data_IF_918318742485
#
_entry.id   IF_918318742485
#
_cell.length_a   1.000
_cell.length_b   1.000
_cell.length_c   1.000
_cell.angle_alpha   90.00
_cell.angle_beta   90.00
_cell.angle_gamma   90.00
#
_symmetry.space_group_name_H-M   'P 1'
#
loop_
_entity.id
_entity.type
_entity.pdbx_description
1 polymer ?
#
# COMPACT_ATOMS: atom_id res chain seq x y z
N UNK A 1 37.05 -2.99 10.79
CA UNK A 1 35.94 -2.65 11.27
C UNK A 1 35.59 -1.73 9.80
N UNK A 2 36.60 -1.69 8.71
CA UNK A 2 35.97 -1.24 7.38
C UNK A 2 35.22 -1.77 6.73
N UNK A 3 35.04 -3.01 6.96
CA UNK A 3 34.32 -4.01 5.57
C UNK A 3 33.17 -4.59 6.16
N UNK A 4 32.32 -4.43 7.53
CA UNK A 4 31.47 -4.74 7.69
C UNK A 4 30.58 -3.49 7.36
N UNK A 5 30.66 -2.32 7.13
CA UNK A 5 29.53 -1.32 6.58
C UNK A 5 29.60 -1.43 4.72
N UNK A 6 30.08 -2.30 3.95
CA UNK A 6 29.95 -2.52 2.63
C UNK A 6 29.39 -3.26 2.88
N UNK A 7 29.66 -4.59 3.34
CA UNK A 7 29.15 -5.65 3.84
C UNK A 7 27.46 -5.90 3.92
N UNK A 8 27.52 -4.71 4.92
CA UNK A 8 25.61 -4.60 5.23
C UNK A 8 25.13 -4.30 4.68
N UNK A 9 25.39 -2.93 3.81
CA UNK A 9 24.98 -1.89 2.82
C UNK A 9 24.70 -3.23 1.50
N UNK A 10 25.60 -3.98 0.87
CA UNK A 10 25.41 -4.99 0.04
C UNK A 10 24.45 -5.63 0.60
N UNK A 11 24.38 -6.25 1.83
CA UNK A 11 22.76 -6.74 2.23
C UNK A 11 21.83 -6.65 2.50
N UNK A 12 21.63 -5.32 2.58
CA UNK A 12 20.31 -4.34 2.82
C UNK A 12 19.88 -3.96 0.94
N UNK A 13 21.13 -4.10 0.04
CA UNK A 13 20.73 -3.99 -1.07
C UNK A 13 20.44 -4.89 -2.48
N UNK A 14 21.10 -5.64 -1.64
CA UNK A 14 20.90 -7.50 -2.69
C UNK A 14 19.50 -8.10 -1.88
N UNK A 15 18.47 -8.02 -1.62
CA UNK A 15 17.49 -8.58 -1.41
C UNK A 15 16.22 -8.16 -2.88
N UNK A 16 16.52 -8.81 -3.65
CA UNK A 16 15.06 -8.92 -4.43
C UNK A 16 13.93 -9.80 -3.75
N UNK A 17 13.21 -9.27 -3.61
CA UNK A 17 12.04 -9.97 -2.52
C UNK A 17 11.29 -10.69 -3.58
N UNK A 18 11.31 -11.83 -3.97
CA UNK A 18 10.63 -12.89 -4.69
C UNK A 18 9.81 -13.29 -3.40
N UNK A 19 8.80 -12.27 -2.93
CA UNK A 19 7.69 -12.39 -2.00
C UNK A 19 6.61 -12.25 -2.33
N UNK A 20 5.84 -13.00 -2.65
CA UNK A 20 4.36 -12.90 -3.18
C UNK A 20 3.91 -11.94 -2.05
N UNK A 21 2.86 -10.65 -3.32
CA UNK A 21 2.29 -9.74 -2.47
C UNK A 21 1.52 -10.10 -1.51
N UNK A 22 1.38 -9.46 -0.31
CA UNK A 22 0.22 -9.50 0.49
C UNK A 22 -0.80 -8.36 1.04
N UNK A 23 -2.33 -8.49 0.85
CA UNK A 23 -3.00 -7.31 0.79
C UNK A 23 -4.04 -7.85 1.11
N UNK A 24 -5.00 -6.78 1.99
CA UNK A 24 -6.00 -7.08 2.59
C UNK A 24 -7.51 -7.60 1.34
N UNK A 25 -8.05 -8.43 1.50
CA UNK A 25 -9.32 -9.01 0.77
C UNK A 25 -10.55 -8.52 1.43
N UNK A 26 -11.64 -8.35 0.88
CA UNK A 26 -13.28 -8.82 1.07
C UNK A 26 -13.56 -8.74 -0.18
N UNK A 27 -14.97 -9.07 -0.04
CA UNK A 27 -15.64 -9.05 -0.81
C UNK A 27 -17.51 -8.27 -0.24
N UNK A 28 -18.12 -7.26 -1.05
CA UNK A 28 -19.32 -6.90 -0.02
C UNK A 28 -19.41 -6.36 1.26
N UNK A 29 -18.34 -5.26 1.78
CA UNK A 29 -18.77 -5.01 2.73
C UNK A 29 -18.97 -3.27 3.00
N UNK A 30 -19.42 -3.41 4.05
CA UNK A 30 -20.19 -1.70 4.14
C UNK A 30 -19.28 -0.67 4.75
N UNK A 31 -17.69 -1.06 5.20
CA UNK A 31 -16.63 -0.18 6.16
C UNK A 31 -15.25 -1.61 5.89
N UNK A 32 -14.84 -0.55 6.06
CA UNK A 32 -13.25 -1.20 5.48
C UNK A 32 -12.63 -1.50 7.03
N UNK A 33 -13.52 -1.60 8.14
CA UNK A 33 -12.94 -2.87 9.76
C UNK A 33 -13.12 -3.35 9.25
N UNK A 34 -14.22 -4.25 8.40
CA UNK A 34 -14.74 -5.62 8.17
C UNK A 34 -14.00 -6.13 6.99
N UNK A 35 -12.90 -5.34 6.47
CA UNK A 35 -12.52 -5.49 5.21
C UNK A 35 -11.12 -5.57 5.34
N UNK A 36 -10.24 -5.82 6.44
CA UNK A 36 -8.87 -5.92 6.81
C UNK A 36 -8.44 -7.36 6.76
N UNK A 37 -8.98 -8.56 6.05
CA UNK A 37 -8.78 -9.80 6.19
C UNK A 37 -7.32 -9.74 4.99
N UNK A 38 -6.21 -10.36 5.84
CA UNK A 38 -4.56 -10.23 5.14
C UNK A 38 -5.02 -11.46 4.41
N UNK A 39 -4.36 -11.52 3.01
CA UNK A 39 -4.25 -12.79 2.17
C UNK A 39 -3.03 -12.80 1.19
N UNK A 40 -2.43 -13.40 1.48
CA UNK A 40 -1.44 -13.91 0.26
C UNK A 40 -1.81 -13.72 -1.16
N UNK A 41 -1.41 -13.21 -1.76
CA UNK A 41 -1.31 -12.67 -3.76
C UNK A 41 -1.08 -14.12 -4.35
N UNK A 42 -0.96 -14.24 -5.57
CA UNK A 42 -0.39 -14.77 -6.13
C UNK A 42 0.89 -14.69 -7.03
N UNK A 43 1.87 -15.08 -7.12
CA UNK A 43 2.78 -14.39 -8.03
C UNK A 43 2.91 -14.05 -9.31
N UNK A 44 1.55 -14.09 -9.99
CA UNK A 44 1.53 -13.38 -11.13
C UNK A 44 1.01 -11.73 -10.65
N UNK A 45 0.12 -11.28 -9.35
CA UNK A 45 -0.67 -10.37 -8.79
C UNK A 45 0.39 -9.63 -8.57
N UNK A 46 0.55 -8.26 -8.94
CA UNK A 46 1.60 -7.23 -8.75
C UNK A 46 0.52 -5.89 -7.95
N UNK A 47 -0.51 -6.17 -7.66
CA UNK A 47 -1.74 -4.51 -7.52
C UNK A 47 -2.38 -5.62 -5.87
N UNK A 48 -2.21 -4.68 -4.56
CA UNK A 48 -3.40 -4.81 -3.86
C UNK A 48 -4.43 -3.78 -4.50
N UNK A 49 -5.36 -4.08 -4.87
CA UNK A 49 -7.17 -3.39 -5.75
C UNK A 49 -7.58 -3.04 -4.41
N UNK A 50 -8.47 -1.31 -3.95
CA UNK A 50 -9.71 -1.20 -3.44
C UNK A 50 -10.56 -1.10 -4.59
N UNK A 51 -11.88 -1.31 -4.57
CA UNK A 51 -12.72 -1.16 -5.50
C UNK A 51 -14.15 -0.34 -4.36
N UNK A 52 -14.37 0.31 -4.02
CA UNK A 52 -15.39 1.05 -3.74
C UNK A 52 -16.86 1.22 -4.83
N UNK A 53 -18.03 1.05 -4.14
CA UNK A 53 -18.66 1.60 -5.05
C UNK A 53 -20.20 2.29 -4.26
N UNK A 54 -20.70 3.37 -4.42
CA UNK A 54 -21.89 3.98 -3.96
C UNK A 54 -22.70 5.17 -4.44
N UNK A 55 -23.77 4.14 -4.53
CA UNK A 55 -24.97 5.08 -5.34
C UNK A 55 -25.65 5.91 -4.43
N UNK A 56 -26.67 7.21 -4.91
CA UNK A 56 -27.49 7.80 -4.23
C UNK A 56 -27.30 8.92 -5.27
N UNK A 57 -29.07 9.77 -4.29
CA UNK A 57 -28.69 10.86 -5.05
C UNK A 57 -28.68 12.70 -3.90
N UNK A 58 -27.64 13.27 -4.67
CA UNK A 58 -27.19 14.18 -3.30
C UNK A 58 -26.80 13.91 -1.78
N UNK A 59 -27.14 14.52 -1.34
CA UNK A 59 -27.03 14.19 0.19
C UNK A 59 -28.72 13.61 1.04
N UNK A 60 -29.69 13.26 0.23
CA UNK A 60 -30.97 13.31 0.77
C UNK A 60 -31.40 11.84 0.34
N UNK A 61 -31.00 10.86 -0.74
CA UNK A 61 -31.30 9.66 -0.30
C UNK A 61 -30.00 8.52 -0.96
N UNK A 62 -29.69 7.82 0.02
CA UNK A 62 -28.18 6.92 -0.33
C UNK A 62 -29.04 5.02 -0.24
N UNK A 63 -28.50 4.84 -1.49
CA UNK A 63 -28.56 3.82 -2.15
C UNK A 63 -27.89 2.24 -1.76
N UNK A 64 -26.71 2.51 -1.11
CA UNK A 64 -25.85 1.93 -0.43
C UNK A 64 -24.42 2.48 -0.88
N UNK A 65 -23.23 1.36 0.08
CA UNK A 65 -22.09 1.25 -0.18
C UNK A 65 -21.82 0.14 -0.08
N UNK A 66 -20.56 0.10 -0.83
CA UNK A 66 -20.37 -1.75 -1.21
C UNK A 66 -18.23 -1.29 -1.25
N UNK A 67 -17.56 -1.47 -0.56
CA UNK A 67 -16.05 -2.14 -0.49
C UNK A 67 -15.85 -3.21 -1.01
N UNK A 68 -14.86 -3.58 -1.60
CA UNK A 68 -14.19 -4.73 -2.16
C UNK A 68 -12.65 -4.55 -2.36
N UNK A 69 -12.04 -5.47 -1.89
CA UNK A 69 -10.74 -5.82 -1.55
C UNK A 69 -10.28 -6.76 -2.25
N UNK A 70 -8.67 -7.02 -3.15
CA UNK A 70 -8.22 -8.12 -3.23
C UNK A 70 -6.42 -7.82 -4.05
N UNK A 71 -6.54 -8.75 -4.48
CA UNK A 71 -5.06 -9.07 -5.47
C UNK A 71 -5.54 -9.22 -6.71
N UNK A 72 -4.67 -8.33 -7.82
CA UNK A 72 -4.73 -8.36 -9.12
C UNK A 72 -3.04 -8.05 -9.80
N UNK A 73 -3.40 -8.77 -10.90
CA UNK A 73 -1.96 -8.72 -12.10
C UNK A 73 -1.70 -7.34 -12.82
N UNK A 74 -3.11 -6.91 -12.77
CA UNK A 74 -3.72 -5.39 -13.54
C UNK A 74 -4.27 -4.37 -12.33
N UNK A 75 -3.63 -3.50 -12.20
CA UNK A 75 -4.76 -2.35 -11.82
C UNK A 75 -5.89 -2.15 -12.85
N UNK A 76 -6.94 -2.61 -12.60
CA UNK A 76 -8.55 -2.08 -13.42
C UNK A 76 -8.74 -0.25 -13.44
N UNK A 77 -9.22 -0.38 -14.58
CA UNK A 77 -9.14 1.18 -14.66
C UNK A 77 -9.92 2.20 -13.58
N UNK A 78 -9.89 3.39 -14.15
CA UNK A 78 -10.58 4.93 -13.09
C UNK A 78 -11.78 5.02 -12.19
N UNK A 79 -11.41 5.66 -11.20
CA UNK A 79 -12.92 5.84 -10.81
C UNK A 79 -14.12 6.40 -11.41
N UNK A 80 -15.05 5.96 -11.86
CA UNK A 80 -16.54 6.56 -12.46
C UNK A 80 -17.24 7.07 -11.70
N UNK A 81 -17.34 8.20 -11.51
CA UNK A 81 -18.83 8.75 -10.98
C UNK A 81 -19.95 9.36 -12.21
N UNK A 82 -20.68 8.65 -12.26
CA UNK A 82 -22.31 8.72 -12.89
C UNK A 82 -23.39 9.76 -12.35
N UNK A 83 -23.03 10.80 -11.80
CA UNK A 83 -23.88 11.51 -10.92
C UNK A 83 -24.85 10.62 -9.51
N UNK A 84 -25.34 9.58 -9.81
CA UNK A 84 -26.08 8.74 -9.09
C UNK A 84 -25.43 7.53 -8.61
N UNK A 85 -24.31 7.27 -9.00
CA UNK A 85 -23.57 6.17 -9.06
C UNK A 85 -21.83 6.76 -9.44
N UNK A 86 -21.05 6.14 -7.77
CA UNK A 86 -19.47 6.57 -8.27
C UNK A 86 -18.75 5.00 -8.49
N UNK A 87 -18.02 4.89 -8.23
CA UNK A 87 -17.31 3.57 -8.07
C UNK A 87 -15.61 4.26 -8.25
N UNK A 88 -14.92 4.19 -7.14
CA UNK A 88 -13.88 4.66 -6.99
C UNK A 88 -12.99 3.09 -6.99
N UNK A 89 -11.54 3.19 -7.49
CA UNK A 89 -10.84 2.23 -7.98
C UNK A 89 -9.29 2.64 -7.47
N UNK A 90 -8.76 2.43 -6.64
CA UNK A 90 -7.66 2.70 -5.86
C UNK A 90 -6.52 1.43 -5.95
N UNK A 91 -5.53 1.28 -6.55
CA UNK A 91 -4.20 0.15 -6.59
C UNK A 91 -3.33 0.55 -5.89
N UNK A 92 -2.34 -0.07 -5.65
CA UNK A 92 -0.95 0.02 -4.67
C UNK A 92 0.29 -1.39 -4.63
N UNK A 93 1.37 -1.60 -4.51
CA UNK A 93 1.95 -2.57 -4.90
C UNK A 93 3.00 -2.83 -3.35
N UNK A 94 2.46 -2.34 -2.06
CA UNK A 94 3.41 -2.66 -0.97
C UNK A 94 2.51 -3.41 -0.33
N UNK A 95 3.39 -4.22 0.51
CA UNK A 95 2.61 -4.82 1.25
C UNK A 95 1.66 -4.56 2.57
N UNK A 96 0.40 -5.33 2.45
CA UNK A 96 -1.22 -4.34 2.98
C UNK A 96 -0.92 -3.36 2.79
N UNK A 97 -0.75 -2.33 1.74
CA UNK A 97 -1.09 -1.08 0.89
C UNK A 97 -2.06 -0.76 1.11
N UNK A 98 -3.40 -1.59 0.81
CA UNK A 98 -4.58 -1.21 0.62
C UNK A 98 -5.72 -1.06 2.10
N UNK A 99 -4.69 -0.92 3.24
CA UNK A 99 -5.43 -0.90 4.08
C UNK A 99 -6.41 0.28 4.53
N UNK A 100 -6.58 1.36 3.80
CA UNK A 100 -7.66 2.21 3.97
C UNK A 100 -8.08 2.47 3.04
N UNK A 101 -9.18 2.24 2.73
CA UNK A 101 -10.33 3.02 1.18
C UNK A 101 -10.36 3.91 0.78
N UNK A 102 -9.36 5.45 1.46
CA UNK A 102 -9.32 6.62 1.08
C UNK A 102 -7.79 6.41 0.07
N UNK A 103 -7.80 7.59 -0.57
CA UNK A 103 -6.78 7.82 -1.71
C UNK A 103 -6.30 9.07 -0.82
N UNK A 104 -5.02 8.19 -0.22
CA UNK A 104 -3.80 9.39 0.45
C UNK A 104 -3.37 8.59 1.77
N UNK A 105 -3.02 7.52 1.51
CA UNK A 105 -2.15 6.68 2.49
C UNK A 105 -0.89 7.54 2.39
N UNK A 106 -0.35 7.88 3.56
CA UNK A 106 1.57 8.68 3.67
C UNK A 106 2.14 7.68 3.12
N UNK A 107 2.54 8.84 2.14
CA UNK A 107 3.23 8.26 1.32
C UNK A 107 4.82 8.65 2.01
N UNK A 108 4.99 7.80 3.01
CA UNK A 108 6.35 8.08 3.48
C UNK A 108 7.39 7.60 2.49
N UNK A 109 8.03 8.36 1.46
CA UNK A 109 8.94 8.43 0.91
C UNK A 109 10.02 7.53 1.47
N UNK A 110 10.46 6.32 1.27
CA UNK A 110 11.29 5.42 1.55
C UNK A 110 12.64 6.00 1.33
N UNK A 111 13.07 7.34 0.41
CA UNK A 111 14.13 7.79 0.13
C UNK A 111 14.29 9.25 1.72
N UNK A 112 12.99 9.57 2.24
CA UNK A 112 13.41 10.24 3.38
C UNK A 112 13.67 8.96 4.52
N UNK A 113 13.09 8.64 4.61
CA UNK A 113 13.87 7.21 5.95
C UNK A 113 14.87 6.95 5.44
N UNK A 114 15.39 6.45 4.56
CA UNK A 114 16.87 6.33 4.28
C UNK A 114 17.78 7.30 4.12
N UNK A 115 17.49 8.47 3.89
CA UNK A 115 18.32 9.87 4.29
C UNK A 115 18.26 9.94 5.95
N UNK A 116 17.24 9.79 6.86
CA UNK A 116 17.20 9.90 7.88
C UNK A 116 18.35 8.67 8.65
N UNK A 117 18.18 7.90 8.15
CA UNK A 117 19.22 6.30 9.02
C UNK A 117 20.44 6.83 8.37
N UNK A 118 20.67 7.18 7.21
CA UNK A 118 21.97 7.30 7.44
C UNK A 118 22.73 8.43 7.47
N UNK A 119 22.30 9.72 8.05
CA UNK A 119 22.41 10.46 8.35
C UNK A 119 22.46 10.43 9.94
N UNK A 120 21.50 9.58 10.67
CA UNK A 120 21.82 8.83 12.28
C UNK A 120 22.81 7.96 11.88
N UNK A 121 23.10 6.94 11.23
CA UNK A 121 24.69 6.11 11.49
C UNK A 121 26.26 7.13 10.76
N UNK A 122 25.76 8.83 10.14
CA UNK A 122 27.11 8.59 10.16
C UNK A 122 27.46 9.79 11.34
N UNK A 123 26.23 10.42 11.96
CA UNK A 123 26.45 11.53 13.00
C UNK A 123 26.88 10.27 14.28
N UNK A 124 26.63 8.58 14.61
CA UNK A 124 26.96 8.23 15.24
C UNK A 124 28.08 8.07 14.83
N UNK A 125 29.64 7.50 14.00
CA UNK A 125 30.07 7.19 13.45
C UNK A 125 31.37 8.28 13.87
N UNK A 126 30.66 9.94 13.70
CA UNK A 126 31.30 10.98 13.84
C UNK A 126 31.69 11.33 14.98
N UNK A 127 30.59 10.56 16.30
CA UNK A 127 30.75 10.51 17.36
C UNK A 127 31.61 9.95 17.93
N UNK A 128 32.06 7.93 17.21
CA UNK A 128 33.08 7.74 17.90
C UNK A 128 33.67 6.69 16.76
N UNK A 129 34.50 8.09 16.23
CA UNK A 129 35.68 8.21 15.28
C UNK A 129 36.69 8.36 16.62
N UNK A 130 37.98 8.55 16.44
CA UNK A 130 39.25 8.56 17.63
C UNK A 130 39.54 9.51 17.15
#
# INVERSE_FOLDING_TARGET
>A
MKVLLPVLLAALLGVERAHSLVCFSCTNKNSNFYCLKPTICSDSDNYCVTVSASAGIGNVVDFGYTLNKGCSPICPGPSVNLGVASVGTHCCQSFLCNISAADGGLRASAAVLGLGLLLSLLSALLRFGP
#
